data_IF_097350827017
#
_entry.id   IF_097350827017
#
_cell.length_a   1.000
_cell.length_b   1.000
_cell.length_c   1.000
_cell.angle_alpha   90.00
_cell.angle_beta   90.00
_cell.angle_gamma   90.00
#
_symmetry.space_group_name_H-M   'P 1'
#
loop_
_entity.id
_entity.type
_entity.pdbx_description
1 polymer ?
#
# COMPACT_ATOMS: atom_id res chain seq x y z
N UNK A 1 -22.75 1.70 -2.87
CA UNK A 1 -22.10 2.36 -2.40
C UNK A 1 -21.66 3.39 -3.87
N UNK A 2 -21.58 4.32 -4.42
CA UNK A 2 -20.77 5.64 -5.18
C UNK A 2 -19.29 5.27 -4.08
N UNK A 3 -17.90 4.95 -4.95
CA UNK A 3 -17.06 5.07 -4.24
C UNK A 3 -16.07 5.48 -5.18
N UNK A 4 -15.20 6.68 -4.63
CA UNK A 4 -14.44 6.96 -5.69
C UNK A 4 -12.71 6.74 -4.88
N UNK A 5 -12.12 6.59 -6.37
CA UNK A 5 -10.62 5.77 -5.66
C UNK A 5 -9.68 6.58 -6.14
N UNK A 6 -8.51 7.43 -5.68
CA UNK A 6 -7.96 7.79 -5.92
C UNK A 6 -6.50 7.02 -6.05
N UNK A 7 -5.37 6.91 -7.78
CA UNK A 7 -4.46 5.93 -7.49
C UNK A 7 -5.19 4.49 -7.41
N UNK A 8 -6.23 4.56 -8.18
CA UNK A 8 -6.66 3.37 -8.29
C UNK A 8 -6.06 2.62 -9.59
N UNK A 9 -5.27 3.47 -10.74
CA UNK A 9 -4.72 2.46 -11.73
C UNK A 9 -3.43 2.21 -11.00
N UNK A 10 -3.13 2.31 -9.70
CA UNK A 10 -1.63 1.64 -9.37
C UNK A 10 -1.38 0.17 -8.46
N UNK A 11 -0.67 0.05 -8.76
CA UNK A 11 -0.16 -1.20 -7.90
C UNK A 11 -1.85 -2.02 -6.79
N UNK A 12 -1.74 -1.24 -5.59
CA UNK A 12 -2.47 -1.25 -4.37
C UNK A 12 -3.56 -1.08 -4.46
N UNK A 13 -3.91 0.41 -5.47
CA UNK A 13 -5.29 0.64 -6.02
C UNK A 13 -6.25 -0.18 -6.82
N UNK A 14 -5.32 -0.54 -7.96
CA UNK A 14 -6.01 -1.72 -9.34
C UNK A 14 -6.38 -2.94 -8.15
N UNK A 15 -5.85 -3.36 -7.66
CA UNK A 15 -6.41 -5.24 -6.73
C UNK A 15 -7.47 -4.84 -5.59
N UNK A 16 -7.53 -3.49 -5.28
CA UNK A 16 -8.82 -2.67 -4.78
C UNK A 16 -9.89 -2.34 -5.19
N UNK A 17 -9.52 -2.14 -6.51
CA UNK A 17 -10.74 -2.07 -7.31
C UNK A 17 -10.88 -3.38 -8.05
N UNK A 18 -10.51 -4.10 -8.26
CA UNK A 18 -10.88 -5.30 -8.75
C UNK A 18 -11.49 -6.44 -7.78
N UNK A 19 -11.03 -6.35 -6.22
CA UNK A 19 -12.04 -6.56 -4.96
C UNK A 19 -12.97 -5.88 -5.07
N UNK A 20 -13.41 -4.77 -5.84
CA UNK A 20 -14.73 -3.81 -5.34
C UNK A 20 -15.76 -4.43 -6.78
N UNK A 21 -15.16 -4.40 -7.44
CA UNK A 21 -15.70 -5.03 -9.08
C UNK A 21 -16.31 -6.49 -8.90
N UNK A 22 -15.34 -7.27 -8.14
CA UNK A 22 -15.56 -8.60 -8.01
C UNK A 22 -16.93 -8.77 -6.62
N UNK A 23 -17.04 -8.09 -6.15
CA UNK A 23 -18.04 -8.06 -5.47
C UNK A 23 -19.81 -7.60 -6.06
N UNK A 24 -19.36 -6.66 -6.62
CA UNK A 24 -20.32 -6.19 -7.80
C UNK A 24 -21.61 -5.48 -6.85
N UNK A 25 -21.27 -4.11 -6.03
CA UNK A 25 -22.59 -4.17 -5.19
C UNK A 25 -22.28 -2.36 -5.22
N UNK A 26 -21.24 -2.13 -5.67
CA UNK A 26 -20.97 -0.52 -5.64
C UNK A 26 -20.41 -0.05 -7.30
N UNK A 27 -20.92 1.61 -7.57
CA UNK A 27 -20.50 2.11 -8.87
C UNK A 27 -18.92 2.65 -8.17
N UNK A 28 -18.33 2.40 -9.04
CA UNK A 28 -16.30 2.86 -9.18
C UNK A 28 -16.33 3.62 -10.07
N UNK A 29 -15.66 4.49 -9.49
CA UNK A 29 -15.12 5.82 -10.13
C UNK A 29 -13.45 6.12 -10.11
N UNK A 30 -12.06 6.03 -10.91
CA UNK A 30 -11.18 5.72 -10.47
C UNK A 30 -10.50 7.37 -10.62
N UNK A 31 -10.05 8.02 -10.10
CA UNK A 31 -9.30 9.18 -10.27
C UNK A 31 -7.89 8.93 -10.46
N UNK A 32 -6.60 8.75 -11.61
CA UNK A 32 -5.33 8.91 -11.88
C UNK A 32 -4.63 9.58 -12.42
N UNK A 33 -3.69 9.98 -13.13
CA UNK A 33 -2.62 11.34 -13.51
C UNK A 33 -2.28 9.87 -14.46
N UNK A 34 -1.22 8.80 -13.85
CA UNK A 34 -0.71 7.37 -14.73
C UNK A 34 0.66 7.88 -14.50
N UNK A 35 0.96 8.48 -14.00
CA UNK A 35 2.73 8.88 -13.74
C UNK A 35 3.23 7.60 -12.81
N UNK A 36 2.28 6.65 -12.04
CA UNK A 36 2.57 5.75 -11.64
C UNK A 36 1.75 4.70 -11.81
N UNK A 37 0.25 4.56 -12.17
CA UNK A 37 -0.47 3.63 -12.66
C UNK A 37 -0.18 3.28 -13.90
N UNK A 38 -1.41 2.39 -14.33
CA UNK A 38 -1.10 1.78 -15.58
C UNK A 38 -2.04 1.57 -16.44
N UNK A 39 -2.24 2.03 -17.46
CA UNK A 39 -3.11 1.86 -18.63
C UNK A 39 -3.56 0.34 -18.77
N UNK A 40 -2.55 -0.50 -18.93
CA UNK A 40 -2.85 -2.19 -18.93
C UNK A 40 -3.64 -2.40 -17.90
N UNK A 41 -3.32 -2.56 -16.58
CA UNK A 41 -4.10 -2.44 -15.46
C UNK A 41 -5.88 -1.86 -15.51
N UNK A 42 -5.74 -0.58 -15.98
CA UNK A 42 -7.45 -0.46 -16.44
C UNK A 42 -8.17 -1.33 -17.38
N UNK A 43 -7.09 -1.16 -18.79
CA UNK A 43 -7.67 -2.32 -19.52
C UNK A 43 -8.08 -3.91 -18.89
N UNK A 44 -7.68 -4.59 -18.12
CA UNK A 44 -7.54 -5.83 -17.27
C UNK A 44 -8.90 -5.01 -16.45
N UNK A 45 -9.05 -4.42 -15.93
CA UNK A 45 -9.94 -4.25 -14.66
C UNK A 45 -11.73 -3.81 -15.35
N UNK A 46 -11.63 -3.22 -16.60
CA UNK A 46 -12.50 -3.51 -17.52
C UNK A 46 -13.47 -4.91 -18.12
N UNK A 47 -12.39 -5.92 -17.87
CA UNK A 47 -12.84 -6.96 -18.71
C UNK A 47 -13.76 -7.90 -16.95
N UNK A 48 -13.54 -7.06 -16.33
CA UNK A 48 -13.97 -7.58 -14.88
C UNK A 48 -15.15 -7.40 -14.26
N UNK A 49 -15.28 -5.80 -14.75
CA UNK A 49 -16.98 -4.80 -14.42
C UNK A 49 -16.87 -3.65 -14.95
N UNK A 50 -18.00 -2.71 -14.63
CA UNK A 50 -17.61 -1.36 -15.27
C UNK A 50 -17.42 -0.71 -13.85
N UNK A 51 -16.40 0.20 -14.83
CA UNK A 51 -16.36 1.60 -13.74
C UNK A 51 -15.79 3.10 -14.57
N UNK A 52 -15.75 3.97 -13.82
CA UNK A 52 -15.78 5.48 -14.56
C UNK A 52 -14.23 5.93 -14.24
N UNK A 53 -13.70 6.09 -15.71
CA UNK A 53 -11.61 6.36 -15.31
C UNK A 53 -11.60 7.87 -15.35
N UNK A 54 -10.89 8.74 -14.91
CA UNK A 54 -10.69 10.24 -14.84
C UNK A 54 -9.41 10.09 -14.84
N UNK A 55 -8.43 10.81 -15.83
CA UNK A 55 -7.54 11.43 -16.09
C UNK A 55 -7.10 12.20 -15.65
N UNK A 56 -6.99 12.24 -14.23
CA UNK A 56 -6.56 13.72 -13.87
C UNK A 56 -5.52 14.13 -12.56
N UNK A 57 -5.04 14.81 -12.33
CA UNK A 57 -4.09 15.09 -11.31
C UNK A 57 -5.43 15.67 -10.02
N UNK A 58 -4.93 15.41 -8.10
CA UNK A 58 -5.70 15.49 -7.09
C UNK A 58 -5.60 17.10 -6.74
N UNK A 59 -4.34 18.08 -7.97
CA UNK A 59 -4.02 19.29 -7.74
C UNK A 59 -4.98 20.25 -8.61
N UNK A 60 -5.39 19.51 -9.16
CA UNK A 60 -7.04 20.24 -10.24
C UNK A 60 -7.86 19.93 -10.16
N UNK A 61 -8.73 21.30 -10.23
CA UNK A 61 -9.84 21.36 -9.90
C UNK A 61 -11.27 19.96 -10.16
N UNK A 62 -11.27 19.82 -8.87
CA UNK A 62 -12.33 18.29 -9.32
C UNK A 62 -14.03 18.62 -8.59
N UNK A 63 -14.11 19.69 -8.32
CA UNK A 63 -15.27 20.29 -8.44
C UNK A 63 -16.67 19.56 -9.02
N UNK A 64 -16.63 20.01 -10.23
CA UNK A 64 -17.64 19.07 -11.28
C UNK A 64 -17.95 17.35 -11.18
N UNK A 65 -16.49 16.76 -10.85
CA UNK A 65 -16.54 15.61 -10.55
C UNK A 65 -17.25 14.62 -9.47
N UNK A 66 -16.85 15.89 -8.12
CA UNK A 66 -17.36 15.43 -6.92
C UNK A 66 -18.78 15.50 -6.99
N UNK A 67 -19.00 16.84 -7.74
CA UNK A 67 -20.89 17.55 -7.68
C UNK A 67 -21.45 16.11 -8.15
N UNK A 68 -20.61 15.62 -9.75
CA UNK A 68 -22.04 14.61 -10.38
C UNK A 68 -21.37 13.24 -9.79
N UNK A 69 -20.37 13.10 -9.12
CA UNK A 69 -20.16 11.62 -8.81
C UNK A 69 -20.73 11.39 -7.46
N UNK A 70 -21.49 12.03 -6.55
CA UNK A 70 -22.17 12.12 -5.46
C UNK A 70 -21.53 10.59 -4.46
N UNK A 71 -20.48 10.92 -4.41
CA UNK A 71 -19.62 9.86 -3.92
C UNK A 71 -19.76 9.39 -2.48
N UNK A 72 -20.19 8.52 -2.10
CA UNK A 72 -20.29 7.82 -0.78
C UNK A 72 -19.23 8.07 0.37
N UNK A 73 -18.22 7.32 -0.25
CA UNK A 73 -17.03 7.20 0.18
C UNK A 73 -15.66 7.48 -0.42
N UNK A 74 -14.48 7.62 -0.03
CA UNK A 74 -13.26 7.68 -1.09
C UNK A 74 -12.29 6.77 -0.43
N UNK A 75 -12.03 6.40 -1.48
CA UNK A 75 -10.48 5.41 -1.02
C UNK A 75 -9.25 5.88 -1.89
N UNK A 76 -7.85 6.43 -0.90
CA UNK A 76 -7.12 6.90 -1.17
C UNK A 76 -5.78 6.23 -1.44
N UNK A 77 -5.10 6.17 -2.09
CA UNK A 77 -3.97 5.41 -2.61
C UNK A 77 -2.96 6.76 -3.75
N UNK A 78 -3.42 7.42 -3.85
CA UNK A 78 -2.27 8.55 -5.00
C UNK A 78 -1.92 9.21 -3.79
N UNK A 79 -0.08 8.46 -4.15
CA UNK A 79 0.49 8.91 -3.18
C UNK A 79 2.67 8.52 -4.20
N UNK A 80 3.38 9.38 -3.49
CA UNK A 80 4.44 8.80 -3.98
C UNK A 80 5.14 8.28 -2.59
N UNK A 81 5.52 7.04 -2.88
CA UNK A 81 6.03 6.23 -2.05
C UNK A 81 7.86 5.95 -2.21
N UNK A 82 8.58 6.01 -2.59
CA UNK A 82 10.01 5.93 -2.77
C UNK A 82 10.90 6.71 -1.65
N UNK A 83 11.21 5.95 -0.39
CA UNK A 83 11.93 6.58 0.81
C UNK A 83 13.04 7.29 0.46
N UNK A 84 13.49 6.94 -0.71
CA UNK A 84 14.88 7.61 -1.30
C UNK A 84 14.77 8.54 -2.09
N UNK A 85 14.05 8.68 -2.62
CA UNK A 85 13.49 9.75 -3.29
C UNK A 85 12.91 10.96 -2.66
N UNK A 86 12.16 10.48 -1.39
CA UNK A 86 11.53 11.37 -0.52
C UNK A 86 12.60 12.39 0.34
N UNK A 87 13.91 11.80 0.88
CA UNK A 87 15.31 12.63 1.02
C UNK A 87 15.68 13.80 0.50
N UNK A 88 16.00 13.16 -0.77
CA UNK A 88 16.15 14.08 -1.74
C UNK A 88 15.19 15.22 -2.58
N UNK A 89 14.17 14.69 -2.53
CA UNK A 89 12.95 15.95 -3.45
C UNK A 89 12.01 15.73 -1.95
N UNK A 90 11.90 16.29 -0.65
CA UNK A 90 10.59 16.02 0.23
C UNK A 90 9.83 17.10 0.03
N UNK A 91 10.01 18.50 -0.38
CA UNK A 91 8.73 19.21 -1.22
C UNK A 91 7.59 18.57 -1.86
N UNK A 92 8.53 17.56 -2.84
CA UNK A 92 7.12 16.63 -3.69
C UNK A 92 6.18 15.68 -2.92
N UNK A 93 7.10 15.15 -1.84
CA UNK A 93 6.30 14.06 -1.21
C UNK A 93 5.56 14.88 -0.07
N UNK A 94 5.58 16.11 0.60
CA UNK A 94 4.38 16.83 1.20
C UNK A 94 3.62 17.47 0.28
N UNK A 95 3.73 17.95 -0.76
CA UNK A 95 2.90 18.76 -1.77
C UNK A 95 2.24 17.35 -2.26
N UNK A 96 2.50 16.39 -2.74
CA UNK A 96 1.75 15.68 -3.32
C UNK A 96 1.29 14.57 -2.42
N UNK A 97 1.50 14.20 -1.39
CA UNK A 97 1.18 12.72 -0.70
C UNK A 97 -0.03 14.05 0.74
N UNK A 98 0.38 15.18 1.15
CA UNK A 98 -0.36 15.58 3.08
C UNK A 98 -1.05 16.64 1.91
N UNK A 99 -0.78 17.54 1.10
CA UNK A 99 -1.63 18.73 0.72
C UNK A 99 -2.69 18.17 0.04
N UNK A 100 -2.54 16.59 -1.04
CA UNK A 100 -3.76 16.67 -1.74
C UNK A 100 -4.90 15.64 -0.49
N UNK A 101 -4.63 15.08 0.46
CA UNK A 101 -5.28 14.84 1.64
C UNK A 101 -6.39 15.54 2.10
N UNK A 102 -5.40 16.71 2.00
CA UNK A 102 -6.21 18.16 2.72
C UNK A 102 -7.51 18.43 1.51
N UNK A 103 -6.87 18.68 0.50
CA UNK A 103 -7.53 19.00 -0.71
C UNK A 103 -8.52 17.96 -0.84
N UNK A 104 -8.29 16.38 -0.83
CA UNK A 104 -9.68 15.32 -0.89
C UNK A 104 -10.79 15.69 0.18
N UNK A 105 -10.44 15.80 1.50
CA UNK A 105 -11.07 15.88 2.26
C UNK A 105 -11.62 16.94 2.34
N UNK A 106 -11.40 18.11 1.87
CA UNK A 106 -12.05 19.80 1.46
C UNK A 106 -12.96 19.45 0.44
N UNK A 107 -12.88 18.52 -0.39
CA UNK A 107 -14.01 18.24 -1.78
C UNK A 107 -14.78 17.04 -0.72
N UNK A 108 -14.41 16.35 -0.14
CA UNK A 108 -15.54 15.38 0.98
C UNK A 108 -16.05 16.40 1.57
N UNK A 109 -15.69 17.41 2.47
CA UNK A 109 -16.42 18.17 3.02
C UNK A 109 -17.96 19.27 2.43
N UNK A 110 -17.17 19.76 1.03
CA UNK A 110 -18.49 20.47 0.20
C UNK A 110 -19.28 19.35 -0.20
N UNK A 111 -19.14 18.44 -0.59
CA UNK A 111 -19.97 17.36 -1.49
C UNK A 111 -20.67 15.82 -0.19
N UNK A 112 -20.11 16.47 0.97
CA UNK A 112 -20.68 15.70 1.96
C UNK A 112 -20.64 14.00 1.82
N UNK A 113 -19.21 13.64 1.47
CA UNK A 113 -18.00 12.47 1.32
C UNK A 113 -18.10 11.92 2.59
N UNK A 114 -18.93 10.86 3.43
CA UNK A 114 -18.65 10.88 4.75
C UNK A 114 -17.65 9.92 5.03
N UNK A 115 -17.12 8.67 4.26
CA UNK A 115 -16.20 7.95 4.19
C UNK A 115 -15.10 8.20 3.80
N UNK A 116 -14.09 8.12 4.63
CA UNK A 116 -12.56 7.81 3.87
C UNK A 116 -11.81 6.46 4.69
N UNK A 117 -10.90 6.10 3.60
CA UNK A 117 -10.29 4.85 3.82
C UNK A 117 -8.64 5.44 2.97
N UNK A 118 -7.84 5.52 4.14
CA UNK A 118 -6.36 5.64 3.87
C UNK A 118 -5.53 5.08 3.80
N UNK A 119 -4.58 4.80 2.57
CA UNK A 119 -3.44 4.12 2.57
C UNK A 119 -2.41 5.00 3.44
N UNK A 120 -2.21 4.18 4.76
CA UNK A 120 -0.72 4.89 5.57
C UNK A 120 0.38 3.80 4.88
N UNK A 121 1.35 3.52 6.14
CA UNK A 121 2.29 2.83 6.13
C UNK A 121 3.06 2.52 7.49
N UNK A 122 3.78 1.31 7.51
CA UNK A 122 4.30 1.28 8.19
C UNK A 122 5.81 2.10 8.84
N UNK A 123 6.11 2.99 7.37
CA UNK A 123 7.05 3.84 8.07
C UNK A 123 7.13 4.94 9.02
N UNK A 124 5.74 5.36 9.12
CA UNK A 124 5.22 6.41 10.42
C UNK A 124 5.62 6.07 12.14
N UNK A 125 6.06 4.49 11.99
CA UNK A 125 6.86 4.45 13.48
C UNK A 125 8.33 4.45 13.36
N UNK A 126 8.68 4.49 12.15
CA UNK A 126 10.27 5.44 12.20
C UNK A 126 10.94 3.99 12.86
N UNK A 127 12.40 4.21 13.73
CA UNK A 127 13.24 2.90 14.55
C UNK A 127 12.05 2.66 16.09
N UNK A 128 11.03 1.94 16.12
CA UNK A 128 10.58 1.41 17.45
C UNK A 128 11.31 0.50 18.09
N UNK A 129 11.59 0.68 19.07
CA UNK A 129 11.95 0.29 20.58
C UNK A 129 11.97 -1.45 20.56
N UNK A 130 10.50 -1.71 19.72
CA UNK A 130 9.81 -2.96 19.87
C UNK A 130 10.14 -3.55 18.24
N UNK A 131 10.46 -4.89 18.31
CA UNK A 131 10.35 -5.79 16.79
C UNK A 131 8.92 -5.51 16.65
N UNK A 132 7.78 -6.17 17.01
CA UNK A 132 6.48 -6.20 16.89
C UNK A 132 5.54 -4.49 17.10
N UNK A 133 4.84 -4.47 16.35
CA UNK A 133 4.25 -2.69 16.82
C UNK A 133 3.06 -3.02 16.36
N UNK A 134 2.24 -2.11 17.20
CA UNK A 134 0.49 -1.71 17.70
C UNK A 134 0.42 -0.53 16.96
N UNK A 135 -0.55 -0.32 16.66
CA UNK A 135 -1.65 0.84 16.69
C UNK A 135 -1.18 1.79 17.65
N UNK A 136 -0.99 1.36 18.80
CA UNK A 136 -0.55 2.39 19.89
C UNK A 136 1.12 2.63 19.97
N UNK A 137 1.66 1.50 19.19
CA UNK A 137 3.43 2.18 19.25
C UNK A 137 3.72 3.37 19.57
N UNK A 138 4.49 4.44 19.60
CA UNK A 138 4.75 5.99 19.22
C UNK A 138 5.42 5.44 17.65
N UNK A 139 4.35 6.91 16.82
CA UNK A 139 4.61 7.21 15.61
C UNK A 139 6.21 8.26 15.53
N UNK A 140 7.49 7.95 14.91
CA UNK A 140 8.59 8.67 14.89
C UNK A 140 9.44 8.56 13.60
N UNK A 141 8.70 8.90 12.73
CA UNK A 141 9.22 8.67 11.15
C UNK A 141 10.34 9.33 10.84
N UNK A 142 11.29 8.67 10.35
CA UNK A 142 12.61 8.97 10.28
C UNK A 142 13.14 9.59 8.81
N UNK A 143 12.27 9.89 8.21
CA UNK A 143 12.19 9.86 6.44
C UNK A 143 10.74 11.17 6.22
N UNK A 144 10.82 11.99 4.92
CA UNK A 144 9.79 12.71 4.55
C UNK A 144 8.75 11.67 4.46
N UNK A 145 8.82 11.07 3.28
CA UNK A 145 7.88 10.02 3.01
C UNK A 145 6.86 9.47 4.29
N UNK A 146 7.84 8.64 5.56
CA UNK A 146 6.64 8.56 6.16
C UNK A 146 6.36 9.89 7.29
N UNK A 147 7.06 10.61 7.09
CA UNK A 147 6.58 12.31 7.96
C UNK A 147 5.15 12.77 7.35
N UNK A 148 5.21 12.66 5.96
CA UNK A 148 3.79 12.87 4.83
C UNK A 148 2.85 12.34 5.18
N UNK A 149 3.02 11.06 5.22
CA UNK A 149 1.73 10.00 5.82
C UNK A 149 1.38 10.23 7.07
N UNK A 150 2.21 10.38 8.21
CA UNK A 150 1.63 10.63 9.42
C UNK A 150 1.20 12.07 9.39
N UNK A 151 1.65 13.56 8.66
CA UNK A 151 1.01 14.22 8.97
C UNK A 151 -0.27 14.11 8.33
N UNK A 152 -0.72 13.52 7.12
CA UNK A 152 -1.83 12.73 6.31
C UNK A 152 -2.50 12.44 7.73
N UNK A 153 -2.71 11.35 8.41
CA UNK A 153 -3.31 10.91 9.25
C UNK A 153 -4.11 12.09 10.36
N UNK A 154 -2.72 12.87 11.08
CA UNK A 154 -3.38 13.70 11.56
C UNK A 154 -4.52 14.70 10.97
N UNK A 155 -3.64 15.26 10.04
CA UNK A 155 -5.14 15.93 9.39
C UNK A 155 -6.45 15.21 9.12
N UNK A 156 -6.16 14.05 8.81
CA UNK A 156 -7.60 13.26 8.97
C UNK A 156 -8.12 13.31 10.01
N UNK A 157 -7.68 12.86 11.44
CA UNK A 157 -8.05 12.42 12.08
C UNK A 157 -8.77 13.96 13.40
N UNK A 158 -7.69 15.57 12.79
CA UNK A 158 -8.88 16.40 12.86
C UNK A 158 -10.04 17.37 12.29
N UNK A 159 -9.96 16.71 10.88
CA UNK A 159 -11.01 16.68 10.66
C UNK A 159 -12.27 15.84 10.90
N UNK A 160 -11.61 14.73 11.24
CA UNK A 160 -13.00 13.57 11.81
C UNK A 160 -13.41 14.33 12.95
N UNK A 161 -12.67 14.98 13.86
CA UNK A 161 -12.73 15.57 14.96
C UNK A 161 -13.90 16.71 15.16
N UNK A 162 -13.75 17.16 13.98
CA UNK A 162 -14.88 18.79 13.30
C UNK A 162 -15.97 18.16 12.83
N UNK A 163 -15.98 16.78 12.56
CA UNK A 163 -17.39 16.46 11.61
C UNK A 163 -17.98 15.00 11.94
N UNK A 164 -18.75 15.05 13.07
CA UNK A 164 -19.06 13.83 13.66
C UNK A 164 -19.64 12.74 12.41
N UNK A 165 -20.49 12.96 11.33
CA UNK A 165 -20.58 12.52 10.53
C UNK A 165 -19.37 11.46 9.79
N UNK A 166 -18.35 12.34 9.51
CA UNK A 166 -17.14 11.50 9.11
C UNK A 166 -16.46 10.26 9.48
N UNK A 167 -16.13 9.38 8.62
CA UNK A 167 -15.38 8.13 9.50
C UNK A 167 -14.65 7.99 8.59
N UNK A 168 -13.62 7.22 8.86
CA UNK A 168 -12.37 7.40 8.14
C UNK A 168 -11.79 5.80 9.12
N UNK A 169 -11.03 5.08 8.32
CA UNK A 169 -9.87 4.06 8.29
C UNK A 169 -8.87 4.48 7.72
N UNK A 170 -7.39 4.48 8.45
CA UNK A 170 -6.16 4.32 8.45
C UNK A 170 -5.45 3.16 8.40
N UNK A 171 -5.30 2.58 6.81
CA UNK A 171 -4.40 1.36 7.21
C UNK A 171 -3.09 1.71 7.38
N UNK A 172 -2.20 1.01 8.33
CA UNK A 172 -0.73 1.26 8.50
C UNK A 172 -0.50 -0.56 7.88
N UNK A 173 0.12 -0.04 6.56
CA UNK A 173 0.28 -1.57 5.99
C UNK A 173 1.84 -1.79 5.80
N UNK A 174 2.55 -2.76 5.64
CA UNK A 174 4.01 -3.56 5.87
C UNK A 174 4.37 -3.44 4.36
N UNK A 175 5.30 -4.47 4.40
CA UNK A 175 5.74 -4.42 2.89
C UNK A 175 4.93 -5.64 2.07
N UNK A 176 4.06 -4.72 1.23
CA UNK A 176 3.27 -5.43 -0.17
C UNK A 176 3.97 -6.31 -1.03
N UNK A 177 3.40 -6.96 -1.41
CA UNK A 177 4.11 -7.89 -2.17
C UNK A 177 2.99 -9.13 -3.08
N UNK A 178 3.79 -10.02 -4.18
CA UNK A 178 2.75 -10.84 -4.91
C UNK A 178 2.19 -9.72 -5.79
N UNK A 179 0.98 -10.89 -6.63
CA UNK A 179 0.02 -10.15 -8.14
C UNK A 179 -0.72 -10.81 -7.84
N UNK A 180 -2.03 -10.54 -8.03
CA UNK A 180 -3.20 -11.20 -8.78
C UNK A 180 -3.45 -12.96 -8.88
N UNK A 181 -3.88 -13.71 -8.32
CA UNK A 181 -3.54 -14.93 -8.66
C UNK A 181 -3.89 -15.53 -9.99
N UNK A 182 -4.88 -14.78 -10.77
CA UNK A 182 -5.61 -14.81 -11.77
C UNK A 182 -4.53 -14.43 -13.07
N UNK A 183 -3.74 -13.17 -12.75
CA UNK A 183 -2.51 -13.08 -13.44
C UNK A 183 -2.76 -11.95 -14.47
N UNK A 184 -3.93 -11.14 -13.80
CA UNK A 184 -4.51 -10.01 -14.36
C UNK A 184 -4.24 -8.68 -14.65
N UNK A 185 -3.73 -8.03 -12.91
CA UNK A 185 -2.89 -7.30 -12.51
C UNK A 185 -1.44 -7.54 -11.43
N UNK A 186 -0.73 -6.29 -11.40
CA UNK A 186 0.68 -6.88 -10.37
C UNK A 186 1.35 -5.47 -10.57
N UNK A 187 2.33 -5.54 -10.37
CA UNK A 187 3.32 -4.30 -9.49
C UNK A 187 3.69 -4.17 -11.03
N UNK A 188 3.43 -2.85 -11.95
CA UNK A 188 3.90 -2.60 -13.26
C UNK A 188 5.21 -1.45 -13.18
N UNK A 189 5.32 -1.16 -12.32
CA UNK A 189 7.08 0.33 -11.81
C UNK A 189 7.85 -0.78 -12.02
N UNK A 190 8.84 -0.10 -13.09
CA UNK A 190 9.67 -1.01 -13.28
C UNK A 190 11.02 -0.49 -12.87
N UNK A 191 11.07 0.20 -11.76
CA UNK A 191 12.34 0.85 -11.06
C UNK A 191 11.90 0.73 -9.74
N UNK A 192 11.16 0.18 -9.34
CA UNK A 192 10.62 -0.64 -7.75
C UNK A 192 11.93 -1.03 -7.37
N UNK A 193 12.01 -0.56 -5.71
CA UNK A 193 13.07 -0.55 -4.91
C UNK A 193 12.47 -2.28 -3.73
N UNK A 194 11.39 -2.20 -4.00
CA UNK A 194 11.30 -3.26 -3.32
C UNK A 194 11.73 -4.55 -3.94
N UNK A 195 11.86 -5.42 -1.99
CA UNK A 195 13.12 -6.45 -2.40
C UNK A 195 12.28 -7.71 -2.92
N UNK A 196 10.85 -8.41 -3.05
CA UNK A 196 10.17 -9.18 -3.65
C UNK A 196 10.11 -8.97 -4.93
N UNK A 197 10.36 -7.54 -5.68
CA UNK A 197 9.98 -7.12 -6.98
C UNK A 197 11.77 -7.43 -7.82
N UNK A 198 12.96 -7.03 -6.90
CA UNK A 198 13.82 -6.99 -7.45
C UNK A 198 14.38 -8.35 -7.48
N UNK A 199 14.25 -9.25 -6.77
CA UNK A 199 14.07 -10.90 -6.56
C UNK A 199 13.47 -11.52 -7.53
N UNK A 200 12.57 -10.78 -8.27
CA UNK A 200 11.97 -11.81 -9.47
C UNK A 200 12.02 -10.92 -10.67
N UNK A 201 12.57 -10.04 -10.84
CA UNK A 201 13.97 -8.94 -11.96
C UNK A 201 15.05 -9.73 -12.03
N UNK A 202 15.72 -10.13 -11.06
CA UNK A 202 17.37 -10.18 -11.17
C UNK A 202 16.92 -11.99 -11.27
N UNK A 203 16.10 -12.43 -11.21
CA UNK A 203 15.38 -14.06 -11.79
C UNK A 203 15.63 -14.33 -13.18
N UNK A 204 14.68 -13.41 -13.67
CA UNK A 204 14.31 -13.09 -15.27
C UNK A 204 15.83 -12.80 -15.69
N UNK A 205 16.84 -12.29 -14.99
CA UNK A 205 17.29 -11.51 -15.99
C UNK A 205 17.82 -9.85 -16.19
N UNK A 206 16.24 -9.46 -15.79
CA UNK A 206 16.18 -7.98 -16.06
C UNK A 206 16.99 -6.98 -14.95
N UNK A 207 17.58 -7.95 -14.26
CA UNK A 207 18.47 -7.19 -13.50
C UNK A 207 19.64 -8.02 -13.36
N UNK A 208 21.25 -7.93 -13.76
CA UNK A 208 22.39 -8.41 -13.46
C UNK A 208 22.38 -9.30 -11.60
N UNK A 209 21.80 -8.26 -10.96
CA UNK A 209 22.13 -9.05 -9.72
C UNK A 209 21.27 -8.39 -8.56
N UNK A 210 20.86 -8.92 -7.32
CA UNK A 210 20.56 -7.87 -6.21
C UNK A 210 21.00 -7.80 -5.16
N UNK A 211 21.11 -6.86 -4.60
CA UNK A 211 21.89 -6.33 -3.12
C UNK A 211 20.80 -6.62 -1.80
N UNK A 212 21.90 -7.03 -1.08
CA UNK A 212 21.39 -7.15 0.52
C UNK A 212 22.35 -6.04 1.20
N UNK A 213 21.97 -5.20 1.81
CA UNK A 213 21.99 -3.79 2.38
C UNK A 213 22.10 -3.85 3.98
N UNK A 214 23.24 -4.38 4.15
CA UNK A 214 23.84 -5.21 5.86
C UNK A 214 23.65 -5.92 6.21
N UNK A 215 24.21 -6.46 6.79
CA UNK A 215 24.59 -7.98 7.37
C UNK A 215 24.99 -8.27 8.76
N UNK A 216 25.01 -7.40 9.25
CA UNK A 216 25.53 -6.99 10.40
C UNK A 216 24.22 -6.37 11.72
N UNK A 217 22.51 -6.52 11.28
CA UNK A 217 22.04 -5.96 12.24
C UNK A 217 21.71 -7.45 13.34
N UNK A 218 21.34 -6.63 14.29
CA UNK A 218 21.32 -7.69 15.58
C UNK A 218 19.95 -8.46 15.50
N UNK A 219 19.87 -9.52 14.28
CA UNK A 219 19.11 -10.26 14.23
C UNK A 219 19.57 -11.71 13.67
N UNK A 220 18.60 -12.75 13.71
CA UNK A 220 19.07 -13.97 13.57
C UNK A 220 20.63 -14.76 12.90
N UNK A 221 20.34 -13.47 11.38
CA UNK A 221 21.04 -13.45 9.91
C UNK A 221 22.25 -12.50 9.85
N UNK A 222 21.57 -11.49 10.31
CA UNK A 222 22.34 -10.82 10.36
C UNK A 222 21.71 -9.34 9.58
N UNK A 223 21.03 -9.98 9.02
CA UNK A 223 20.00 -8.74 7.99
C UNK A 223 18.79 -8.73 8.41
N UNK A 224 17.89 -7.39 7.82
CA UNK A 224 16.77 -6.72 8.31
C UNK A 224 15.66 -7.91 8.09
N UNK A 225 14.79 -8.08 9.52
CA UNK A 225 13.33 -8.57 9.23
C UNK A 225 12.19 -7.48 8.68
N UNK A 226 11.10 -8.13 8.06
CA UNK A 226 9.99 -7.29 7.85
C UNK A 226 8.64 -8.52 7.59
N UNK A 227 7.68 -8.17 7.62
CA UNK A 227 6.53 -8.17 7.78
C UNK A 227 5.82 -7.99 6.59
N UNK A 228 5.93 -9.61 5.45
CA UNK A 228 5.50 -9.27 3.68
C UNK A 228 3.98 -9.65 3.83
N UNK A 229 3.02 -8.58 3.44
CA UNK A 229 1.76 -9.06 3.17
C UNK A 229 1.10 -9.46 1.95
N UNK A 230 0.31 -10.59 1.27
CA UNK A 230 0.17 -10.55 -0.51
C UNK A 230 -0.83 -9.63 -0.29
N UNK A 231 -0.43 -8.52 -1.90
CA UNK A 231 -1.26 -7.08 -2.18
C UNK A 231 -3.00 -7.92 -2.17
N UNK A 232 -3.51 -9.01 -2.45
CA UNK A 232 -4.87 -9.37 -2.77
C UNK A 232 -5.26 -9.90 -1.37
N UNK A 233 -4.88 -9.93 -0.30
CA UNK A 233 -4.91 -9.84 1.56
C UNK A 233 -4.98 -8.17 1.87
N UNK A 234 -4.28 -7.75 1.17
CA UNK A 234 -4.26 -6.59 1.39
C UNK A 234 -5.70 -5.33 1.03
N UNK A 235 -6.13 -6.29 -0.11
CA UNK A 235 -7.34 -5.37 -1.04
C UNK A 235 -8.19 -5.91 0.03
N UNK A 236 -8.60 -6.99 0.57
CA UNK A 236 -9.57 -7.67 1.28
C UNK A 236 -9.73 -6.88 2.86
N UNK A 237 -8.26 -6.33 2.71
CA UNK A 237 -8.05 -5.54 4.00
C UNK A 237 -8.91 -3.48 4.13
N UNK A 238 -8.66 -3.81 3.05
CA UNK A 238 -9.70 -2.20 2.29
C UNK A 238 -10.93 -2.36 2.83
N UNK A 239 -11.88 -3.35 1.91
CA UNK A 239 -13.32 -3.68 1.84
C UNK A 239 -13.50 -3.85 3.46
N UNK A 240 -12.78 -4.55 4.01
CA UNK A 240 -13.01 -4.90 5.72
C UNK A 240 -13.05 -3.79 6.43
N UNK A 241 -12.35 -2.99 6.04
CA UNK A 241 -12.33 -1.91 7.11
C UNK A 241 -13.15 -0.48 6.45
N UNK A 242 -13.14 -0.61 4.93
CA UNK A 242 -14.59 0.07 4.62
C UNK A 242 -15.96 -0.40 5.18
N UNK A 243 -15.93 -1.49 5.30
CA UNK A 243 -17.40 -2.03 5.76
C UNK A 243 -17.88 -1.75 7.08
N UNK A 244 -16.32 -1.82 7.91
CA UNK A 244 -16.31 -1.83 9.79
C UNK A 244 -16.76 0.06 9.70
N UNK A 245 -16.28 0.97 8.93
CA UNK A 245 -16.58 2.43 9.26
C UNK A 245 -17.86 2.64 9.25
N UNK A 246 -18.32 1.61 8.24
CA UNK A 246 -19.67 2.03 7.56
C UNK A 246 -20.94 1.72 8.83
N UNK A 247 -20.61 0.91 9.64
CA UNK A 247 -21.56 0.31 10.86
C UNK A 247 -20.77 0.80 12.30
N UNK A 248 -19.78 0.99 12.39
CA UNK A 248 -19.00 1.77 13.69
C UNK A 248 -18.35 2.69 13.53
N UNK A 249 -17.30 3.52 14.58
CA UNK A 249 -16.44 4.86 14.47
C UNK A 249 -15.17 3.96 13.49
N UNK A 250 -14.75 5.63 13.60
CA UNK A 250 -12.70 5.68 12.88
C UNK A 250 -11.99 4.89 13.50
N UNK A 251 -11.45 4.45 12.55
CA UNK A 251 -10.05 3.75 13.06
C UNK A 251 -8.83 3.53 12.44
N UNK A 252 -7.66 3.66 13.54
CA UNK A 252 -6.52 3.13 12.72
C UNK A 252 -6.11 1.63 12.88
N UNK A 253 -5.61 1.20 11.75
CA UNK A 253 -5.58 -0.55 11.92
C UNK A 253 -3.87 -0.74 11.55
N UNK A 254 -2.87 -1.51 11.88
CA UNK A 254 -1.92 -2.32 11.25
C UNK A 254 -2.77 -3.34 10.37
N UNK A 255 -1.72 -3.16 9.17
CA UNK A 255 -2.22 -4.39 7.71
C UNK A 255 -0.84 -5.32 7.68
N UNK A 256 -1.13 -6.93 8.27
CA UNK A 256 0.66 -7.60 7.91
C UNK A 256 -0.04 -8.77 8.95
N UNK A 257 0.99 -10.09 8.61
CA UNK A 257 0.63 -11.00 8.98
C UNK A 257 1.30 -11.12 10.42
N UNK A 258 1.71 -10.25 11.04
CA UNK A 258 2.50 -10.24 12.20
C UNK A 258 3.75 -11.69 12.05
N UNK A 259 3.83 -11.95 11.23
CA UNK A 259 5.22 -12.63 10.95
C UNK A 259 6.00 -11.91 10.17
N UNK A 260 7.77 -12.30 10.80
CA UNK A 260 8.54 -11.50 9.72
C UNK A 260 9.31 -12.37 8.90
N UNK A 261 10.03 -11.71 8.09
CA UNK A 261 10.62 -12.98 7.18
C UNK A 261 12.47 -12.05 6.79
N UNK A 262 13.60 -12.59 7.43
CA UNK A 262 15.00 -11.65 6.59
C UNK A 262 14.94 -11.40 5.68
N UNK A 263 16.01 -10.25 5.18
CA UNK A 263 16.28 -10.49 3.30
C UNK A 263 16.50 -11.88 3.00
N UNK A 264 17.46 -12.29 3.61
CA UNK A 264 18.48 -13.92 3.40
C UNK A 264 16.99 -14.94 2.76
N UNK A 265 16.44 -15.25 4.04
CA UNK A 265 15.02 -16.29 4.03
C UNK A 265 14.20 -16.02 2.77
N UNK A 266 13.91 -14.35 2.38
CA UNK A 266 13.39 -13.98 1.08
C UNK A 266 13.71 -14.43 -0.06
N UNK A 267 15.92 -14.19 -0.04
CA UNK A 267 16.66 -14.60 -1.20
C UNK A 267 16.19 -16.45 -1.59
N UNK A 268 16.16 -16.60 -0.05
CA UNK A 268 16.38 -18.40 -0.38
C UNK A 268 15.43 -18.96 -0.59
N UNK A 269 13.78 -18.44 -0.03
CA UNK A 269 12.78 -18.54 -1.08
C UNK A 269 11.98 -18.41 -2.30
N UNK A 270 12.89 -17.18 -2.79
CA UNK A 270 12.94 -16.66 -3.97
C UNK A 270 13.75 -18.16 -5.04
N UNK A 271 15.04 -18.11 -4.81
CA UNK A 271 15.70 -19.33 -5.35
C UNK A 271 14.60 -20.39 -5.51
N UNK A 272 13.94 -21.50 -4.44
CA UNK A 272 13.84 -22.10 -3.99
C UNK A 272 12.23 -22.29 -5.04
N UNK A 273 11.76 -21.22 -5.14
CA UNK A 273 10.65 -20.98 -6.01
C UNK A 273 10.65 -20.99 -7.51
N UNK A 274 11.87 -20.37 -7.74
CA UNK A 274 12.08 -20.51 -9.39
C UNK A 274 13.19 -21.52 -9.77
N UNK A 275 14.01 -21.96 -9.00
CA UNK A 275 15.04 -22.86 -8.90
C UNK A 275 16.14 -22.02 -9.72
N UNK A 276 16.68 -20.54 -9.89
CA UNK A 276 17.49 -19.99 -10.56
C UNK A 276 18.21 -19.58 -9.01
N UNK A 277 19.40 -20.15 -9.24
CA UNK A 277 20.52 -19.91 -8.50
C UNK A 277 21.14 -18.21 -9.17
N UNK A 278 20.43 -17.04 -8.45
CA UNK A 278 21.05 -15.82 -9.05
C UNK A 278 22.15 -14.73 -8.13
N UNK A 279 22.62 -13.69 -8.50
CA UNK A 279 23.93 -13.25 -8.05
C UNK A 279 23.08 -12.60 -6.80
N UNK A 280 23.34 -12.90 -6.13
CA UNK A 280 23.82 -11.63 -4.71
C UNK A 280 24.78 -11.06 -4.32
N UNK A 281 24.90 -9.67 -3.66
CA UNK A 281 25.84 -8.66 -3.53
C UNK A 281 25.81 -8.16 -1.99
N UNK A 282 26.37 -8.63 -0.99
CA UNK A 282 26.45 -7.08 -0.37
C UNK A 282 26.98 -5.99 -0.48
N UNK A 283 25.95 -5.12 0.44
CA UNK A 283 26.46 -3.76 0.64
C UNK A 283 26.29 -2.85 1.58
N UNK A 284 26.45 -1.91 1.94
CA UNK A 284 26.08 -0.92 2.94
C UNK A 284 25.00 -1.14 3.82
N UNK A 285 25.03 -1.14 4.87
CA UNK A 285 23.51 -0.66 5.35
C UNK A 285 23.01 0.65 5.07
N UNK A 286 21.55 0.24 5.01
CA UNK A 286 20.72 2.07 4.24
C UNK A 286 20.67 2.60 5.68
N UNK A 287 20.75 3.88 5.48
CA UNK A 287 20.49 5.00 6.25
C UNK A 287 19.04 4.91 6.63
N UNK A 288 18.43 4.49 8.27
CA UNK A 288 16.72 4.63 8.82
C UNK A 288 16.33 3.56 8.09
N UNK A 289 16.54 2.21 8.18
CA UNK A 289 16.10 0.57 8.19
C UNK A 289 16.72 0.58 9.34
N UNK A 290 14.97 0.01 10.10
CA UNK A 290 15.20 -0.64 11.70
C UNK A 290 15.61 -2.17 11.33
N UNK A 291 16.28 -3.01 12.50
CA UNK A 291 16.49 -4.26 12.12
C UNK A 291 15.31 -5.00 11.85
N UNK A 292 13.79 -4.85 12.52
CA UNK A 292 13.07 -5.66 12.74
C UNK A 292 11.82 -4.56 12.82
N UNK A 293 10.91 -4.93 11.96
CA UNK A 293 9.56 -4.19 11.46
C UNK A 293 8.78 -5.02 11.34
N UNK A 294 7.85 -5.96 12.37
CA UNK A 294 6.92 -6.29 12.44
C UNK A 294 5.20 -5.76 12.97
N UNK A 295 4.27 -6.28 12.01
CA UNK A 295 3.22 -5.82 12.16
C UNK A 295 2.28 -7.07 13.40
N UNK A 296 1.73 -6.02 14.50
CA UNK A 296 0.69 -6.80 15.25
C UNK A 296 -0.93 -6.21 14.45
N UNK A 297 -1.34 -6.95 13.82
CA UNK A 297 -2.67 -6.86 13.48
C UNK A 297 -3.76 -7.21 13.98
N UNK A 298 -3.79 -7.71 15.18
CA UNK A 298 -4.66 -8.38 16.31
C UNK A 298 -5.92 -7.52 16.00
N UNK A 299 -6.11 -6.09 16.49
CA UNK A 299 -6.94 -5.45 16.16
C UNK A 299 -8.02 -5.59 14.91
N UNK A 300 -7.35 -5.23 13.72
CA UNK A 300 -8.08 -5.54 12.59
C UNK A 300 -9.08 -6.70 12.66
N UNK A 301 -8.24 -7.85 12.70
CA UNK A 301 -8.69 -9.21 13.05
C UNK A 301 -9.60 -9.66 13.93
N UNK A 302 -9.65 -8.53 15.23
CA UNK A 302 -10.61 -8.97 16.14
C UNK A 302 -12.20 -7.87 15.52
N UNK A 303 -11.56 -6.69 15.15
CA UNK A 303 -13.02 -5.52 14.64
C UNK A 303 -13.50 -5.89 13.59
N UNK A 304 -13.35 -6.74 13.10
CA UNK A 304 -13.40 -6.87 11.33
C UNK A 304 -13.34 -8.36 10.98
N UNK A 305 -14.37 -8.36 9.77
CA UNK A 305 -14.07 -10.16 9.00
C UNK A 305 -12.92 -10.17 8.20
N UNK A 306 -12.02 -9.42 8.50
CA UNK A 306 -10.82 -9.86 7.67
C UNK A 306 -9.99 -11.58 8.26
N UNK A 307 -9.83 -11.99 7.02
CA UNK A 307 -9.22 -13.07 7.38
C UNK A 307 -7.92 -13.30 6.42
N UNK A 308 -6.26 -13.26 6.44
CA UNK A 308 -6.06 -13.41 5.83
C UNK A 308 -5.87 -15.11 4.97
N UNK A 309 -5.53 -15.35 3.75
CA UNK A 309 -5.66 -16.41 3.33
C UNK A 309 -4.57 -16.66 2.29
N UNK A 310 -3.37 -15.88 2.04
CA UNK A 310 -2.14 -15.53 1.46
C UNK A 310 -1.16 -15.55 2.20
N UNK A 311 -1.06 -16.05 3.64
CA UNK A 311 0.22 -15.89 4.76
C UNK A 311 0.98 -16.82 4.32
N UNK A 312 1.78 -16.76 3.08
CA UNK A 312 2.89 -17.72 2.75
C UNK A 312 3.92 -17.25 1.55
N UNK A 313 5.09 -16.61 2.34
CA UNK A 313 5.97 -16.32 1.41
C UNK A 313 6.38 -16.96 0.19
N UNK A 314 6.30 -18.27 -0.32
CA UNK A 314 6.52 -19.25 -1.34
C UNK A 314 5.29 -18.52 -2.54
N UNK A 315 4.09 -18.23 -1.52
CA UNK A 315 2.56 -17.66 -2.56
C UNK A 315 3.18 -16.14 -3.15
N UNK A 316 3.36 -15.53 -2.26
CA UNK A 316 3.87 -14.22 -2.16
C UNK A 316 4.85 -13.90 -3.60
N UNK A 317 5.87 -14.61 -3.36
CA UNK A 317 6.85 -14.57 -4.44
C UNK A 317 6.84 -15.24 -5.73
N UNK A 318 5.88 -16.34 -6.05
CA UNK A 318 5.18 -17.01 -6.91
C UNK A 318 4.52 -16.29 -7.81
N UNK A 319 3.43 -15.62 -7.40
CA UNK A 319 2.70 -14.79 -7.67
C UNK A 319 3.39 -13.40 -8.65
N UNK A 320 4.37 -12.80 -8.07
CA UNK A 320 5.35 -12.10 -8.21
C UNK A 320 6.15 -12.10 -9.30
N UNK A 321 6.48 -13.46 -9.64
CA UNK A 321 7.32 -13.74 -10.17
C UNK A 321 6.53 -14.10 -11.46
N UNK A 322 5.40 -14.66 -11.73
CA UNK A 322 4.31 -15.01 -12.34
C UNK A 322 4.05 -13.86 -13.48
N UNK A 323 3.47 -12.77 -12.33
CA UNK A 323 3.12 -11.22 -13.33
C UNK A 323 4.46 -11.10 -13.72
N UNK A 324 5.47 -10.75 -13.32
CA UNK A 324 6.92 -10.57 -13.80
C UNK A 324 7.31 -10.98 -15.16
N UNK A 325 6.59 -11.70 -15.33
CA UNK A 325 7.19 -12.81 -16.34
C UNK A 325 6.12 -12.02 -17.69
N UNK A 326 5.36 -11.74 -17.59
CA UNK A 326 4.19 -11.26 -18.57
C UNK A 326 4.32 -10.01 -18.85
N UNK A 327 5.46 -8.64 -18.38
CA UNK A 327 5.53 -7.72 -18.46
C UNK A 327 7.16 -7.06 -18.85
#
# INVERSE_FOLDING_TARGET
>A
MKILVTGGAGYIGSHVVKALLKQGKDEITIIDNLCKGSQKALEALQKIGNFKFINANLEDDLSEIFENGKFDAIIHFAAFIEVFESISEPLKYYLNNTANVARALRYAKTYNVNKFIFSSTAAVYGEPEVAEVSETTATNPINPYGRSKLMSEQIIKDYAASNENFKFAILRYFNVAGADEEGLIGQNYPNATHLIKVAVQTILGKRESMGIFGDDYATKDGTCVRDYIHVSDLADAHLSALEYIGQNGSETFNVGYGRGFSVKEVIETAKKVSGVNFKVLNAPRRDGDPAILISNASKLRSLTSWKPKRDDLALIIKTALEWEKRI
#
